data_IF_772156593825
#
_entry.id   IF_772156593825
#
_cell.length_a   1.000
_cell.length_b   1.000
_cell.length_c   1.000
_cell.angle_alpha   90.00
_cell.angle_beta   90.00
_cell.angle_gamma   90.00
#
_symmetry.space_group_name_H-M   'P 1'
#
loop_
_entity.id
_entity.type
_entity.pdbx_description
1 polymer ?
#
# COMPACT_ATOMS: atom_id res chain seq x y z
N UNK A 1 13.16 -4.71 16.97
CA UNK A 1 12.07 -3.34 15.85
C UNK A 1 12.75 -4.47 13.89
N UNK A 2 14.41 -4.06 14.50
CA UNK A 2 15.18 -4.70 13.13
C UNK A 2 14.16 -6.41 12.74
N UNK A 3 14.63 -7.42 13.67
CA UNK A 3 14.25 -8.45 13.60
C UNK A 3 12.81 -8.94 13.06
N UNK A 4 10.94 -7.86 13.94
CA UNK A 4 10.28 -7.95 13.81
C UNK A 4 10.17 -7.84 11.95
N UNK A 5 10.83 -7.14 11.18
CA UNK A 5 10.98 -6.23 10.04
C UNK A 5 11.48 -7.82 9.11
N UNK A 6 12.21 -8.48 9.37
CA UNK A 6 13.34 -9.04 8.85
C UNK A 6 12.04 -10.64 8.68
N UNK A 7 11.77 -11.03 9.97
CA UNK A 7 10.26 -11.46 10.14
C UNK A 7 9.02 -11.54 9.22
N UNK A 8 8.69 -10.52 9.78
CA UNK A 8 7.55 -10.03 8.51
C UNK A 8 7.82 -9.90 6.86
N UNK A 9 9.12 -10.00 6.53
CA UNK A 9 9.28 -10.08 5.16
C UNK A 9 10.12 -11.38 4.53
N UNK A 10 10.46 -12.03 5.49
CA UNK A 10 10.32 -13.78 5.07
C UNK A 10 9.01 -14.00 4.89
N UNK A 11 8.00 -13.85 6.13
CA UNK A 11 6.53 -14.16 5.98
C UNK A 11 5.98 -13.68 4.75
N UNK A 12 6.54 -12.71 4.07
CA UNK A 12 5.98 -12.22 3.02
C UNK A 12 6.44 -13.22 1.31
N UNK A 13 7.25 -13.21 1.55
CA UNK A 13 8.08 -13.44 0.56
C UNK A 13 8.42 -15.42 0.08
N UNK A 14 8.31 -16.18 1.69
CA UNK A 14 7.77 -17.16 1.62
C UNK A 14 6.70 -18.16 0.48
N UNK A 15 6.84 -19.22 0.36
CA UNK A 15 5.71 -19.82 0.01
C UNK A 15 4.70 -20.52 1.47
N UNK A 16 3.23 -20.68 1.19
CA UNK A 16 2.22 -20.53 2.13
C UNK A 16 3.04 -22.07 2.83
N UNK A 17 3.20 -22.63 2.68
CA UNK A 17 3.44 -24.09 2.96
C UNK A 17 4.38 -24.18 3.90
N UNK A 18 5.70 -23.24 3.44
CA UNK A 18 6.76 -23.10 4.66
C UNK A 18 6.23 -21.85 5.75
N UNK A 19 5.93 -20.97 4.66
CA UNK A 19 5.36 -19.90 5.71
C UNK A 19 4.68 -20.23 6.97
N UNK A 20 3.32 -20.78 6.67
CA UNK A 20 2.60 -21.52 8.18
C UNK A 20 3.23 -22.22 9.21
N UNK A 21 4.68 -22.62 8.66
CA UNK A 21 5.61 -23.78 9.82
C UNK A 21 6.53 -22.97 11.28
N UNK A 22 6.38 -21.39 10.12
CA UNK A 22 7.50 -20.33 10.89
C UNK A 22 7.26 -19.97 11.83
N UNK A 23 8.00 -20.17 13.01
CA UNK A 23 7.64 -19.18 14.34
C UNK A 23 7.22 -17.68 14.23
N UNK A 24 7.97 -17.14 13.24
CA UNK A 24 7.91 -15.81 12.64
C UNK A 24 6.66 -15.52 11.77
N UNK A 25 5.09 -16.40 11.72
CA UNK A 25 4.08 -16.56 11.10
C UNK A 25 3.50 -16.55 12.74
N UNK A 26 3.77 -17.60 13.08
CA UNK A 26 2.92 -17.20 14.47
C UNK A 26 3.02 -16.16 15.02
N UNK A 27 3.98 -15.44 15.61
CA UNK A 27 4.02 -14.21 15.72
C UNK A 27 3.16 -12.88 14.80
N UNK A 28 3.30 -13.52 14.02
CA UNK A 28 2.41 -12.55 13.36
C UNK A 28 0.88 -12.78 13.07
N UNK A 29 0.83 -13.78 13.05
CA UNK A 29 -0.81 -14.08 13.18
C UNK A 29 -1.58 -13.90 14.82
N UNK A 30 -0.55 -13.61 15.80
CA UNK A 30 -0.92 -13.42 17.23
C UNK A 30 -1.23 -11.95 17.43
N UNK A 31 -0.27 -11.38 16.81
CA UNK A 31 -0.27 -9.57 17.09
C UNK A 31 -0.55 -9.26 15.62
N UNK A 32 -0.66 -9.57 14.52
CA UNK A 32 -1.41 -9.12 13.27
C UNK A 32 -2.55 -10.19 12.37
N UNK A 33 -3.08 -11.12 13.36
CA UNK A 33 -3.96 -12.16 12.70
C UNK A 33 -4.43 -11.89 11.08
N UNK A 34 -5.18 -10.25 10.93
CA UNK A 34 -5.39 -10.01 9.48
C UNK A 34 -4.78 -9.92 8.34
N UNK A 35 -3.43 -9.45 8.80
CA UNK A 35 -2.39 -9.68 8.03
C UNK A 35 -1.84 -11.24 7.20
N UNK A 36 -1.79 -11.99 8.83
CA UNK A 36 -1.74 -13.11 8.23
C UNK A 36 -2.57 -13.88 7.36
N UNK A 37 -3.94 -13.60 7.72
CA UNK A 37 -5.07 -14.16 6.82
C UNK A 37 -4.99 -13.76 5.08
N UNK A 38 -4.73 -12.64 5.30
CA UNK A 38 -4.49 -11.74 3.96
C UNK A 38 -3.32 -12.39 3.52
N UNK A 39 -2.16 -12.89 3.28
CA UNK A 39 -1.15 -13.69 3.56
C UNK A 39 -1.15 -14.94 2.79
N UNK A 40 -2.05 -15.77 3.34
CA UNK A 40 -2.66 -17.38 3.60
C UNK A 40 -3.38 -17.59 2.31
N UNK A 41 -4.48 -16.62 2.33
CA UNK A 41 -5.45 -16.22 1.26
C UNK A 41 -5.13 -15.92 -0.09
N UNK A 42 -4.37 -14.72 0.10
CA UNK A 42 -3.45 -13.64 -1.09
C UNK A 42 -2.56 -14.76 -1.86
N UNK A 43 -1.62 -15.73 -1.35
CA UNK A 43 -0.43 -16.43 -1.79
C UNK A 43 -1.31 -17.52 -2.74
N UNK A 44 -2.02 -17.50 -3.74
CA UNK A 44 -2.05 -18.73 -4.40
C UNK A 44 -0.93 -19.59 -4.88
N UNK A 45 -0.70 -18.33 -6.03
CA UNK A 45 0.70 -18.99 -6.74
C UNK A 45 1.84 -18.09 -6.23
N UNK A 46 1.79 -17.77 -5.04
CA UNK A 46 3.23 -16.90 -4.70
C UNK A 46 3.07 -15.07 -4.32
N UNK A 47 4.03 -14.99 -3.79
CA UNK A 47 4.13 -13.45 -3.21
C UNK A 47 3.62 -12.52 -4.17
N UNK A 48 3.99 -12.36 -5.61
CA UNK A 48 3.68 -11.39 -6.14
C UNK A 48 1.97 -11.16 -6.31
N UNK A 49 1.29 -12.50 -6.33
CA UNK A 49 -0.24 -12.05 -5.97
C UNK A 49 -0.53 -10.70 -4.85
N UNK A 50 0.40 -11.10 -3.52
CA UNK A 50 0.02 -10.05 -2.63
C UNK A 50 0.22 -8.69 -3.20
N UNK A 51 1.58 -8.66 -3.31
CA UNK A 51 1.79 -7.12 -3.92
C UNK A 51 0.82 -6.68 -4.99
N UNK A 52 0.82 -7.82 -6.08
CA UNK A 52 -0.57 -7.31 -7.16
C UNK A 52 -2.08 -6.40 -6.35
N UNK A 53 -2.23 -7.41 -5.52
CA UNK A 53 -3.35 -7.08 -4.71
C UNK A 53 -3.21 -5.52 -3.95
N UNK A 54 -1.92 -5.43 -3.40
CA UNK A 54 -1.76 -4.32 -2.60
C UNK A 54 -1.76 -2.76 -3.74
N UNK A 55 -1.49 -3.36 -5.12
CA UNK A 55 -1.05 -2.13 -6.04
C UNK A 55 -2.03 -2.42 -6.53
N UNK A 56 -3.44 -3.11 -6.99
CA UNK A 56 -4.59 -2.78 -7.65
C UNK A 56 -5.56 -1.61 -6.30
N UNK A 57 -5.45 -2.22 -5.40
CA UNK A 57 -5.74 -1.62 -3.88
C UNK A 57 -5.41 0.03 -4.04
N UNK A 58 -4.17 0.51 -4.03
CA UNK A 58 -3.65 1.10 -4.36
C UNK A 58 -3.78 2.53 -5.90
N UNK A 59 -4.19 1.40 -6.63
CA UNK A 59 -4.04 2.56 -8.30
C UNK A 59 -5.70 2.88 -8.07
N UNK A 60 -6.21 1.40 -7.56
CA UNK A 60 -7.91 1.80 -7.72
C UNK A 60 -8.38 3.28 -6.73
N UNK A 61 -7.76 3.58 -5.54
CA UNK A 61 -8.14 4.72 -5.14
C UNK A 61 -7.12 5.89 -5.86
N UNK A 62 -6.04 6.01 -6.03
CA UNK A 62 -5.68 7.00 -6.87
C UNK A 62 -6.30 7.17 -8.29
N UNK A 63 -5.95 6.22 -8.86
CA UNK A 63 -6.66 6.73 -10.18
C UNK A 63 -8.15 6.81 -10.68
N UNK A 64 -8.86 5.95 -9.85
CA UNK A 64 -10.15 5.93 -9.56
C UNK A 64 -11.28 6.78 -8.95
N UNK A 65 -10.81 7.09 -7.49
CA UNK A 65 -11.33 8.28 -6.82
C UNK A 65 -10.53 9.65 -6.57
N UNK A 66 -8.95 9.41 -6.77
CA UNK A 66 -8.52 10.94 -5.98
C UNK A 66 -8.36 11.33 -8.11
N UNK A 67 -7.74 10.98 -8.48
CA UNK A 67 -8.02 11.70 -9.74
C UNK A 67 -9.47 12.07 -10.48
N UNK A 68 -10.57 11.93 -10.58
CA UNK A 68 -11.57 12.20 -10.78
C UNK A 68 -11.94 13.70 -9.89
N UNK A 69 -11.52 13.26 -9.18
CA UNK A 69 -11.93 14.84 -7.51
C UNK A 69 -11.04 15.49 -8.08
N UNK A 70 -10.16 15.41 -8.99
CA UNK A 70 -8.75 16.68 -9.10
C UNK A 70 -8.94 16.85 -10.72
N UNK A 71 -9.70 16.37 -11.15
CA UNK A 71 -9.82 16.22 -13.02
C UNK A 71 -9.47 18.12 -13.19
N UNK A 72 -10.06 18.99 -12.45
CA UNK A 72 -9.34 20.20 -13.05
C UNK A 72 -8.07 21.31 -12.76
N UNK A 73 -7.65 20.03 -11.87
CA UNK A 73 -6.24 20.18 -11.71
C UNK A 73 -5.45 20.03 -13.02
N UNK A 74 -4.13 20.73 -13.79
CA UNK A 74 -3.78 20.00 -14.50
C UNK A 74 -2.36 18.96 -13.68
N UNK A 75 -2.58 18.05 -14.12
CA UNK A 75 -1.12 16.64 -13.08
C UNK A 75 -0.91 15.90 -14.04
N UNK A 76 -0.12 15.27 -13.39
CA UNK A 76 0.57 14.10 -14.48
C UNK A 76 0.70 12.86 -13.06
N UNK A 77 0.10 11.38 -13.42
CA UNK A 77 0.44 10.60 -12.36
C UNK A 77 1.57 9.51 -13.17
N UNK A 78 2.73 9.60 -12.16
CA UNK A 78 3.13 7.74 -12.42
C UNK A 78 3.28 7.16 -10.98
N UNK A 79 2.44 6.03 -11.84
CA UNK A 79 2.06 5.41 -10.56
C UNK A 79 1.67 5.77 -9.19
N UNK A 80 2.35 5.72 -8.07
CA UNK A 80 1.41 6.49 -6.61
C UNK A 80 2.20 7.24 -6.59
N UNK A 81 3.03 8.97 -7.47
CA UNK A 81 3.32 9.68 -7.93
C UNK A 81 2.13 10.46 -8.25
N UNK A 82 2.69 12.25 -7.97
CA UNK A 82 1.85 13.21 -8.34
C UNK A 82 2.80 14.28 -8.74
N UNK A 83 2.99 14.92 -9.89
CA UNK A 83 3.25 15.96 -10.15
C UNK A 83 2.48 17.12 -10.20
N UNK A 84 2.30 17.88 -9.98
CA UNK A 84 1.30 19.16 -10.14
C UNK A 84 2.20 20.58 -9.43
N UNK A 85 1.84 21.72 -9.86
CA UNK A 85 1.84 23.01 -9.79
C UNK A 85 2.12 23.08 -8.20
N UNK A 86 3.03 23.83 -8.00
CA UNK A 86 2.73 23.99 -6.73
C UNK A 86 1.84 24.78 -5.65
N UNK A 87 0.94 25.34 -6.52
CA UNK A 87 -0.30 25.94 -6.13
C UNK A 87 -1.32 25.05 -5.72
N UNK A 88 -1.00 23.92 -6.42
CA UNK A 88 -2.10 22.86 -6.29
C UNK A 88 -2.17 21.57 -4.96
N UNK A 89 -0.33 21.57 -4.50
CA UNK A 89 0.54 20.48 -3.76
C UNK A 89 -0.60 20.35 -2.57
N UNK A 90 -1.17 21.23 -1.95
CA UNK A 90 -1.55 21.10 -0.51
C UNK A 90 -3.23 20.54 -0.81
N UNK A 91 -3.67 20.84 -1.78
CA UNK A 91 -5.07 20.21 -2.73
C UNK A 91 -4.91 19.25 -2.94
N UNK A 92 -3.93 18.73 -3.48
CA UNK A 92 -3.74 17.61 -4.05
C UNK A 92 -3.86 15.99 -2.82
N UNK A 93 -2.58 16.92 -2.20
CA UNK A 93 -2.24 16.07 -0.22
C UNK A 93 -3.85 15.59 0.28
N UNK A 94 -4.42 16.80 0.60
CA UNK A 94 -5.97 16.74 1.05
C UNK A 94 -6.74 15.75 0.39
N UNK A 95 -7.37 15.61 -0.83
CA UNK A 95 -7.95 14.94 -1.59
C UNK A 95 -7.32 13.41 -1.25
N UNK A 96 -6.00 13.38 -1.51
CA UNK A 96 -5.04 11.92 -1.36
C UNK A 96 -5.45 11.45 0.07
N UNK A 97 -5.36 11.96 1.20
CA UNK A 97 -5.98 12.05 2.96
C UNK A 97 -6.86 11.21 2.84
N UNK A 98 -8.27 12.40 2.15
CA UNK A 98 -9.30 12.01 2.78
C UNK A 98 -9.97 10.57 2.02
N UNK A 99 -9.56 10.33 0.50
CA UNK A 99 -9.44 9.04 0.38
C UNK A 99 -9.25 7.70 1.19
N UNK A 100 -7.98 7.74 1.45
CA UNK A 100 -7.42 6.78 1.89
C UNK A 100 -8.12 6.68 3.47
N UNK A 101 -8.27 7.78 4.03
CA UNK A 101 -9.25 7.50 5.74
C UNK A 101 -10.27 6.56 5.38
N UNK A 102 -10.68 7.41 3.93
CA UNK A 102 -12.34 5.97 3.63
C UNK A 102 -12.26 4.81 3.87
N UNK A 103 -10.72 4.47 3.85
CA UNK A 103 -10.68 2.82 3.73
C UNK A 103 -9.75 2.60 4.87
N UNK A 104 -9.77 3.55 5.71
CA UNK A 104 -9.00 3.21 6.95
C UNK A 104 -7.43 3.36 7.36
N UNK A 105 -6.73 3.77 5.99
CA UNK A 105 -5.55 4.39 5.93
C UNK A 105 -5.04 5.62 6.19
N UNK A 106 -3.38 5.92 6.58
CA UNK A 106 -3.03 7.22 6.65
C UNK A 106 -1.89 6.88 5.55
N UNK A 107 -2.16 7.58 4.67
CA UNK A 107 -0.99 8.02 3.73
C UNK A 107 0.24 8.55 4.09
N UNK A 108 1.54 7.72 3.71
CA UNK A 108 2.59 8.66 3.97
C UNK A 108 3.35 9.61 2.85
N UNK A 109 2.67 10.62 2.88
CA UNK A 109 2.98 11.56 1.53
C UNK A 109 4.29 12.74 1.72
N UNK A 110 5.19 12.21 0.83
CA UNK A 110 6.55 13.02 0.57
C UNK A 110 6.29 14.20 -0.72
N UNK A 111 6.55 15.55 -0.28
CA UNK A 111 6.96 16.33 -1.17
C UNK A 111 8.25 17.02 -1.28
N UNK A 112 8.71 16.76 -3.16
CA UNK A 112 9.84 17.05 -3.61
C UNK A 112 9.12 18.14 -4.47
N UNK A 113 10.25 19.22 -4.68
CA UNK A 113 10.63 19.99 -6.04
C UNK A 113 11.06 19.29 -7.12
N UNK A 114 10.91 19.35 -8.30
CA UNK A 114 11.96 19.16 -9.38
C UNK A 114 12.45 20.64 -10.06
N UNK A 115 13.46 20.56 -9.92
CA UNK A 115 14.52 21.04 -10.25
C UNK A 115 14.46 21.41 -11.91
#
# INVERSE_FOLDING_TARGET
>A
RQEAKIGLIRCVFERVGMMTAMCEYDALEREFGAIARFLVSGKKDGHQEVARQCQRMESSILISTVVPRLAKIPMITIHDEFIVSEEHCQSVQSVIREEFLKHGMKPHLRVKELV
#
